data_IF_122473395859
#
_entry.id   IF_122473395859
#
_cell.length_a   1.000
_cell.length_b   1.000
_cell.length_c   1.000
_cell.angle_alpha   90.00
_cell.angle_beta   90.00
_cell.angle_gamma   90.00
#
_symmetry.space_group_name_H-M   'P 1'
#
loop_
_entity.id
_entity.type
_entity.pdbx_description
1 polymer ?
#
# COMPACT_ATOMS: atom_id res chain seq x y z
N UNK A 1 5.44 -29.72 15.73
CA UNK A 1 4.52 -28.25 15.38
C UNK A 1 5.41 -27.54 14.59
N UNK A 2 5.12 -26.75 13.22
CA UNK A 2 5.68 -25.97 13.05
C UNK A 2 6.15 -24.85 13.96
N UNK A 3 7.32 -24.42 13.70
CA UNK A 3 7.65 -22.73 14.65
C UNK A 3 7.17 -21.91 13.43
N UNK A 4 7.84 -21.52 12.50
CA UNK A 4 7.70 -20.98 11.54
C UNK A 4 6.20 -20.98 10.82
N UNK A 5 5.13 -20.03 10.32
CA UNK A 5 4.63 -19.86 10.01
C UNK A 5 4.32 -19.79 8.65
N UNK A 6 3.80 -20.16 7.16
CA UNK A 6 3.65 -19.27 5.85
C UNK A 6 2.36 -18.90 5.73
N UNK A 7 2.79 -17.72 5.59
CA UNK A 7 1.64 -16.67 4.82
C UNK A 7 1.81 -16.70 3.03
N UNK A 8 0.69 -17.30 2.37
CA UNK A 8 0.65 -17.20 1.07
C UNK A 8 -0.35 -15.97 0.70
N UNK A 9 -0.57 -15.07 -0.31
CA UNK A 9 -1.22 -14.30 -0.75
C UNK A 9 -1.91 -14.48 -1.85
N UNK A 10 -3.48 -14.60 -1.85
CA UNK A 10 -4.55 -14.98 -2.71
C UNK A 10 -4.43 -14.24 -3.99
N UNK A 11 -4.13 -14.35 -4.58
CA UNK A 11 -4.45 -13.36 -6.47
C UNK A 11 -4.90 -14.31 -7.41
N UNK A 12 -4.90 -13.65 -8.89
CA UNK A 12 -5.33 -14.29 -9.97
C UNK A 12 -4.48 -15.55 -9.86
N UNK A 13 -3.31 -15.68 -9.56
CA UNK A 13 -2.93 -17.31 -9.65
C UNK A 13 -3.37 -18.12 -8.87
N UNK A 14 -4.12 -18.26 -7.63
CA UNK A 14 -4.20 -18.68 -6.75
C UNK A 14 -5.80 -19.31 -6.75
N UNK A 15 -6.60 -18.42 -8.00
CA UNK A 15 -8.15 -18.89 -8.80
C UNK A 15 -7.67 -20.17 -9.33
N UNK A 16 -6.93 -21.07 -9.10
CA UNK A 16 -7.05 -22.54 -10.04
C UNK A 16 -6.98 -23.50 -8.51
N UNK A 17 -7.80 -24.14 -8.49
CA UNK A 17 -8.58 -24.77 -6.68
C UNK A 17 -7.10 -26.03 -6.75
N UNK A 18 -6.81 -26.64 -7.68
CA UNK A 18 -5.45 -27.72 -7.64
C UNK A 18 -4.56 -26.77 -7.13
N UNK A 19 -4.13 -25.78 -7.43
CA UNK A 19 -2.88 -24.84 -7.07
C UNK A 19 -2.85 -24.77 -5.18
N UNK A 20 -4.04 -23.94 -5.05
CA UNK A 20 -4.69 -23.60 -3.65
C UNK A 20 -4.08 -24.63 -2.84
N UNK A 21 -5.04 -25.67 -2.97
CA UNK A 21 -4.94 -27.06 -2.90
C UNK A 21 -3.65 -27.74 -2.83
N UNK A 22 -2.58 -27.28 -3.50
CA UNK A 22 -1.10 -27.84 -3.36
C UNK A 22 -0.63 -26.80 -2.14
N UNK A 23 -0.36 -25.41 -2.11
CA UNK A 23 -0.49 -24.87 -1.03
C UNK A 23 -0.62 -24.96 0.06
N UNK A 24 -1.68 -25.36 0.11
CA UNK A 24 -2.36 -26.15 1.94
C UNK A 24 -1.70 -27.29 1.76
N UNK A 25 -1.34 -28.50 1.08
CA UNK A 25 -0.40 -29.77 1.50
C UNK A 25 0.72 -29.41 1.33
N UNK A 26 1.32 -28.66 0.83
CA UNK A 26 3.07 -27.66 1.24
C UNK A 26 2.85 -27.28 2.41
N UNK A 27 2.41 -26.63 3.18
CA UNK A 27 2.39 -26.19 4.19
C UNK A 27 2.01 -24.86 4.49
N UNK A 28 1.25 -24.26 3.48
CA UNK A 28 0.34 -23.20 3.99
C UNK A 28 -0.21 -23.24 5.57
N UNK A 29 -0.05 -22.19 6.21
CA UNK A 29 -0.40 -21.71 7.49
C UNK A 29 -1.82 -20.80 7.15
N UNK A 30 -1.81 -19.76 6.76
CA UNK A 30 -2.40 -18.49 6.49
C UNK A 30 -2.34 -18.49 4.96
N UNK A 31 -3.35 -17.67 4.57
CA UNK A 31 -3.81 -17.79 2.77
C UNK A 31 -4.60 -15.88 3.37
N UNK A 32 -3.87 -15.14 3.14
CA UNK A 32 -3.66 -13.62 3.51
C UNK A 32 -4.45 -13.20 1.69
N UNK A 33 -5.44 -12.38 2.15
CA UNK A 33 -6.57 -11.62 1.03
C UNK A 33 -6.35 -10.07 1.29
N UNK A 34 -5.61 -9.66 -0.41
CA UNK A 34 -5.41 -8.19 -0.03
C UNK A 34 -6.29 -7.51 -0.94
N UNK A 35 -7.18 -7.04 0.08
CA UNK A 35 -8.50 -6.19 -0.32
C UNK A 35 -8.25 -4.54 -0.73
N UNK A 36 -6.69 -4.29 -1.04
CA UNK A 36 -5.77 -3.23 -2.24
C UNK A 36 -6.42 -3.90 -3.37
N UNK A 37 -6.61 -4.72 -3.81
CA UNK A 37 -6.74 -5.70 -5.26
C UNK A 37 -8.13 -6.22 -5.19
N UNK A 38 -8.92 -6.30 -6.33
CA UNK A 38 -9.86 -6.78 -6.59
C UNK A 38 -11.51 -6.81 -6.38
N UNK A 39 -12.19 -7.13 -6.54
CA UNK A 39 -13.74 -7.23 -5.74
C UNK A 39 -14.60 -7.64 -4.83
N UNK A 40 -15.40 -7.60 -3.96
CA UNK A 40 -15.77 -8.29 -2.98
C UNK A 40 -16.18 -10.02 -3.71
N UNK A 41 -16.48 -9.57 -4.99
CA UNK A 41 -17.00 -11.47 -5.34
C UNK A 41 -15.96 -12.16 -5.77
N UNK A 42 -14.92 -11.72 -5.96
CA UNK A 42 -13.82 -12.46 -6.43
C UNK A 42 -12.79 -12.75 -5.02
N UNK A 43 -13.03 -12.27 -4.05
CA UNK A 43 -12.67 -12.36 -2.47
C UNK A 43 -13.21 -13.28 -2.09
N UNK A 44 -14.37 -13.36 -1.98
CA UNK A 44 -15.66 -14.26 -1.81
C UNK A 44 -15.11 -16.24 -2.55
N UNK A 45 -15.02 -15.39 -3.72
CA UNK A 45 -15.16 -16.80 -4.34
C UNK A 45 -14.20 -17.67 -4.42
N UNK A 46 -12.83 -17.06 -3.94
CA UNK A 46 -11.22 -17.27 -3.15
C UNK A 46 -11.52 -17.71 -1.84
N UNK A 47 -12.47 -16.82 -1.14
CA UNK A 47 -12.59 -17.81 0.17
C UNK A 47 -13.38 -19.08 0.25
N UNK A 48 -14.46 -18.96 -0.28
CA UNK A 48 -15.19 -20.12 -0.68
C UNK A 48 -14.40 -21.12 -1.08
N UNK A 49 -13.69 -21.16 -2.11
CA UNK A 49 -13.54 -22.46 -2.10
C UNK A 49 -11.95 -22.61 -1.44
N UNK A 50 -11.26 -21.72 -0.89
CA UNK A 50 -10.42 -22.40 0.99
C UNK A 50 -11.12 -23.38 1.56
N UNK A 51 -12.52 -22.49 1.78
CA UNK A 51 -13.03 -23.27 3.33
C UNK A 51 -13.52 -24.40 2.48
N UNK A 52 -13.87 -25.02 0.89
CA UNK A 52 -14.08 -26.12 0.55
C UNK A 52 -12.87 -27.05 0.34
N UNK A 53 -11.07 -26.47 0.86
CA UNK A 53 -10.18 -27.18 0.69
C UNK A 53 -9.80 -27.79 2.12
N UNK A 54 -10.18 -26.40 3.12
CA UNK A 54 -9.93 -26.68 4.81
C UNK A 54 -10.46 -28.01 4.82
N UNK A 55 -11.69 -28.00 4.37
CA UNK A 55 -12.54 -29.27 4.84
C UNK A 55 -12.60 -30.59 4.39
N UNK A 56 -11.88 -30.39 2.85
CA UNK A 56 -11.90 -31.39 2.81
C UNK A 56 -10.09 -32.48 2.96
N UNK A 57 -9.01 -31.28 3.27
CA UNK A 57 -8.41 -31.85 3.64
C UNK A 57 -7.63 -31.88 5.31
N UNK A 58 -9.04 -31.03 6.15
CA UNK A 58 -9.03 -31.58 7.90
C UNK A 58 -7.86 -30.30 8.15
N UNK A 59 -7.07 -29.06 7.92
CA UNK A 59 -6.10 -28.87 7.39
C UNK A 59 -6.76 -27.10 8.48
N UNK A 60 -5.96 -26.52 9.83
CA UNK A 60 -6.75 -25.60 10.16
C UNK A 60 -5.77 -24.21 9.94
N UNK A 61 -6.52 -23.87 8.41
CA UNK A 61 -5.56 -22.94 7.43
C UNK A 61 -6.63 -21.81 8.03
N UNK A 62 -5.54 -20.51 8.52
CA UNK A 62 -6.44 -19.17 8.20
C UNK A 62 -6.83 -18.50 7.40
N UNK A 63 -8.00 -17.63 6.89
CA UNK A 63 -8.35 -16.81 6.50
C UNK A 63 -7.97 -15.46 6.79
N UNK A 64 -6.80 -14.60 6.42
CA UNK A 64 -6.74 -13.12 6.61
C UNK A 64 -7.11 -12.25 5.67
N UNK A 65 -8.16 -11.16 6.30
CA UNK A 65 -8.07 -10.18 5.70
C UNK A 65 -7.18 -9.04 5.72
N UNK A 66 -6.68 -8.60 4.76
CA UNK A 66 -5.97 -7.57 4.91
C UNK A 66 -5.84 -6.27 4.00
N UNK A 67 -6.64 -5.05 5.26
CA UNK A 67 -7.16 -4.04 4.38
C UNK A 67 -6.20 -3.31 3.72
N UNK A 68 -6.94 -2.26 3.13
CA UNK A 68 -6.10 -1.22 2.73
C UNK A 68 -5.36 -0.29 3.36
N UNK A 69 -5.52 0.12 4.11
CA UNK A 69 -5.03 1.57 5.04
C UNK A 69 -5.34 3.07 4.54
N UNK A 70 -4.99 4.02 4.90
CA UNK A 70 -4.85 4.73 4.90
C UNK A 70 -3.62 5.37 3.87
N UNK A 71 -3.53 5.34 2.61
CA UNK A 71 -1.97 5.50 1.92
C UNK A 71 -1.64 7.05 1.38
N UNK A 72 -0.67 7.36 1.68
CA UNK A 72 -0.08 8.62 1.27
C UNK A 72 0.68 7.91 0.23
N UNK A 73 0.04 8.22 -1.55
CA UNK A 73 0.86 7.98 -3.01
C UNK A 73 0.90 9.64 -3.79
N UNK A 74 2.20 9.04 -4.17
CA UNK A 74 2.50 9.90 -5.49
C UNK A 74 1.44 10.04 -6.45
N UNK A 75 1.19 10.96 -7.50
CA UNK A 75 0.44 11.22 -8.73
C UNK A 75 0.84 10.36 -10.37
N UNK A 76 0.30 10.89 -10.81
CA UNK A 76 0.84 10.53 -12.47
C UNK A 76 2.05 11.63 -12.39
N UNK A 77 2.67 11.02 -13.64
CA UNK A 77 4.08 11.60 -14.40
C UNK A 77 3.43 11.73 -15.52
N UNK A 78 4.30 12.94 -16.08
CA UNK A 78 4.13 13.58 -17.99
C UNK A 78 4.59 12.51 -18.68
N UNK A 79 3.83 12.01 -19.66
CA UNK A 79 3.86 11.55 -20.67
C UNK A 79 4.11 9.57 -19.76
N UNK A 80 3.37 9.60 -18.59
CA UNK A 80 3.00 8.21 -18.36
C UNK A 80 4.92 7.41 -17.70
N UNK A 81 6.25 8.63 -17.92
CA UNK A 81 7.91 7.98 -18.01
C UNK A 81 7.95 8.33 -16.29
N UNK A 82 8.86 7.31 -15.82
CA UNK A 82 9.56 7.68 -15.00
C UNK A 82 10.40 9.06 -14.96
N UNK A 83 11.01 9.77 -13.82
CA UNK A 83 11.52 10.61 -14.02
C UNK A 83 12.87 10.87 -12.97
N UNK A 84 13.78 11.12 -13.37
CA UNK A 84 15.12 10.76 -12.45
C UNK A 84 15.48 12.12 -11.58
N UNK A 85 15.23 11.57 -10.16
CA UNK A 85 15.69 12.67 -9.23
C UNK A 85 17.56 12.42 -8.53
N UNK A 86 18.37 13.92 -8.84
CA UNK A 86 19.20 13.41 -8.72
C UNK A 86 19.60 14.32 -7.08
N UNK A 87 20.23 13.61 -6.21
CA UNK A 87 20.74 14.31 -5.17
C UNK A 87 21.59 15.85 -4.81
N UNK A 88 20.80 16.47 -4.39
CA UNK A 88 21.05 17.81 -3.49
C UNK A 88 20.18 18.80 -4.67
N UNK A 89 19.09 18.29 -5.85
CA UNK A 89 18.02 19.18 -6.31
C UNK A 89 17.05 19.48 -5.63
N UNK A 90 16.17 20.25 -6.00
CA UNK A 90 14.93 20.74 -5.22
C UNK A 90 14.10 20.00 -5.87
N UNK A 91 13.01 19.23 -5.10
CA UNK A 91 11.52 18.77 -5.41
C UNK A 91 10.45 19.17 -4.42
N UNK A 92 9.53 19.48 -4.82
CA UNK A 92 7.82 19.91 -4.33
C UNK A 92 7.08 18.97 -4.58
N UNK A 93 6.85 18.69 -3.62
CA UNK A 93 5.56 17.74 -3.44
C UNK A 93 4.52 18.63 -3.34
N UNK A 94 3.45 18.56 -4.36
CA UNK A 94 2.28 19.50 -3.61
C UNK A 94 0.67 18.55 -4.03
N UNK A 95 -0.18 19.29 -2.61
CA UNK A 95 -1.71 18.34 -2.60
C UNK A 95 -2.52 19.31 -4.37
N UNK A 96 -2.22 19.70 -4.78
CA UNK A 96 -2.73 20.13 -5.75
C UNK A 96 -2.80 19.61 -6.90
N UNK A 97 -3.71 18.91 -7.43
CA UNK A 97 -4.18 17.82 -8.73
C UNK A 97 -3.37 18.51 -9.78
N UNK A 98 -1.94 17.56 -10.31
CA UNK A 98 -1.12 18.29 -11.37
C UNK A 98 -0.82 16.52 -11.70
N UNK A 99 -0.38 16.79 -13.03
CA UNK A 99 0.94 15.96 -13.79
C UNK A 99 2.03 16.43 -13.47
N UNK A 100 2.57 15.61 -12.75
CA UNK A 100 4.03 15.91 -12.04
C UNK A 100 5.03 15.75 -13.35
N UNK A 101 6.37 15.84 -12.73
CA UNK A 101 7.68 16.23 -13.33
C UNK A 101 9.04 15.76 -12.47
N UNK A 102 9.81 16.07 -13.25
CA UNK A 102 11.35 16.23 -12.26
C UNK A 102 11.70 17.30 -11.57
N UNK A 103 10.45 18.43 -11.37
CA UNK A 103 11.04 19.50 -10.19
C UNK A 103 9.38 19.22 -8.90
N UNK A 104 8.50 18.28 -9.80
CA UNK A 104 7.50 18.74 -8.75
C UNK A 104 6.11 17.76 -8.89
N UNK A 105 5.90 17.18 -7.86
CA UNK A 105 4.71 15.74 -8.01
C UNK A 105 3.65 16.35 -7.51
N UNK A 106 2.36 15.35 -7.78
CA UNK A 106 1.67 15.16 -6.65
C UNK A 106 1.07 14.20 -6.18
N UNK A 107 0.38 14.43 -4.20
CA UNK A 107 0.23 13.45 -3.39
C UNK A 107 -0.96 13.39 -3.25
N UNK A 108 -1.91 12.82 -2.43
CA UNK A 108 -2.96 12.32 -2.65
C UNK A 108 -3.59 12.49 -1.11
N UNK A 109 -2.67 13.20 -0.12
CA UNK A 109 -3.03 13.60 1.43
C UNK A 109 -2.73 14.99 1.43
N UNK A 110 -4.17 15.55 1.14
CA UNK A 110 -4.17 17.20 1.51
C UNK A 110 -3.71 17.45 3.01
N UNK A 111 -3.64 16.87 4.18
CA UNK A 111 -3.17 17.49 5.50
C UNK A 111 -1.08 17.10 5.14
N UNK A 112 -1.11 17.00 4.28
CA UNK A 112 0.83 16.60 4.55
C UNK A 112 1.29 17.91 5.27
N UNK A 113 1.03 18.84 3.64
CA UNK A 113 1.60 20.12 4.69
C UNK A 113 1.64 20.67 6.04
N UNK A 114 0.79 20.44 6.53
CA UNK A 114 0.36 20.60 7.49
C UNK A 114 0.69 19.86 8.92
N UNK A 115 1.06 18.56 8.15
CA UNK A 115 1.53 17.45 9.21
C UNK A 115 2.96 17.86 9.42
N UNK A 116 3.85 18.02 8.32
CA UNK A 116 4.92 18.66 8.20
C UNK A 116 5.74 20.02 8.53
N UNK A 117 6.98 19.87 8.89
CA UNK A 117 8.32 21.33 9.27
C UNK A 117 9.15 21.08 8.60
N UNK A 118 9.93 21.98 8.45
CA UNK A 118 11.48 21.74 8.02
C UNK A 118 12.40 20.71 8.72
N UNK A 119 13.08 20.23 8.12
CA UNK A 119 13.96 19.09 8.65
C UNK A 119 13.34 17.96 8.84
N UNK A 120 11.98 17.73 8.40
CA UNK A 120 11.50 16.24 8.38
C UNK A 120 11.62 15.60 7.11
N UNK A 121 12.03 14.23 7.32
CA UNK A 121 12.10 13.54 6.08
C UNK A 121 10.76 12.86 5.95
N UNK A 122 10.56 12.93 4.28
CA UNK A 122 9.53 12.34 3.47
C UNK A 122 10.57 11.19 2.93
N UNK A 123 9.96 9.85 2.94
CA UNK A 123 10.45 8.51 1.93
C UNK A 123 9.31 8.37 0.51
N UNK A 124 9.89 7.99 -0.66
CA UNK A 124 9.45 7.53 -1.32
C UNK A 124 9.46 6.03 -1.87
N UNK A 125 8.78 5.63 -2.32
CA UNK A 125 8.89 3.92 -3.04
C UNK A 125 9.80 3.10 -2.13
N UNK A 126 9.18 3.06 -1.09
CA UNK A 126 9.91 2.18 0.26
C UNK A 126 10.98 2.58 1.23
N UNK A 127 11.49 3.93 0.46
CA UNK A 127 12.62 4.68 1.05
C UNK A 127 14.20 4.88 -0.29
N UNK A 128 13.65 4.18 -1.32
CA UNK A 128 13.99 4.23 -2.67
C UNK A 128 14.65 5.68 -2.83
N UNK A 129 13.65 6.26 -3.01
CA UNK A 129 13.78 7.96 -2.27
C UNK A 129 13.76 8.73 -1.29
N UNK A 130 14.79 9.40 -1.13
CA UNK A 130 14.57 10.22 0.72
C UNK A 130 14.60 11.55 0.37
N UNK A 131 13.17 12.52 0.78
CA UNK A 131 13.52 14.05 0.68
C UNK A 131 13.63 14.67 1.99
N UNK A 132 14.45 15.51 1.84
CA UNK A 132 14.36 16.62 3.49
C UNK A 132 13.48 17.57 3.26
N UNK A 133 12.25 18.26 3.96
CA UNK A 133 11.56 19.03 3.87
C UNK A 133 12.31 20.39 4.43
N UNK A 134 12.36 21.51 3.05
CA UNK A 134 12.80 22.74 3.81
C UNK A 134 12.56 23.93 4.10
N UNK A 135 11.36 24.00 3.81
CA UNK A 135 9.76 24.57 3.77
C UNK A 135 8.27 23.81 3.27
N UNK A 136 7.23 24.85 3.88
CA UNK A 136 5.62 24.45 2.92
C UNK A 136 5.44 25.92 2.73
N UNK A 137 5.34 26.13 1.81
CA UNK A 137 4.35 27.03 0.90
C UNK A 137 2.99 27.17 0.81
N UNK A 138 2.24 28.41 1.05
CA UNK A 138 1.07 28.31 0.73
C UNK A 138 0.41 27.41 1.27
N UNK A 139 0.79 26.28 1.88
CA UNK A 139 -0.01 25.25 2.70
C UNK A 139 -0.46 24.14 1.72
N UNK A 140 0.45 24.52 0.75
CA UNK A 140 -0.40 23.11 -0.30
C UNK A 140 0.60 22.72 -0.72
N UNK A 141 2.23 23.15 -1.07
CA UNK A 141 3.67 23.15 -1.29
C UNK A 141 4.67 22.71 -0.45
N UNK A 142 5.04 21.75 -0.30
CA UNK A 142 6.19 21.05 0.52
C UNK A 142 7.70 21.14 -0.41
N UNK A 143 8.43 22.01 -0.05
CA UNK A 143 9.54 22.71 -0.79
C UNK A 143 10.77 21.39 -0.26
N UNK A 144 11.67 20.43 -0.98
CA UNK A 144 12.10 19.79 -0.60
C UNK A 144 13.93 19.49 -1.14
N UNK A 145 14.74 19.02 -0.19
CA UNK A 145 15.89 18.68 -0.71
C UNK A 145 16.03 17.33 -1.47
N UNK A 146 16.56 17.11 -2.22
CA UNK A 146 16.93 15.20 -2.24
C UNK A 146 17.93 14.91 -1.74
N UNK A 147 17.39 14.14 -0.67
CA UNK A 147 19.11 13.38 -0.13
C UNK A 147 19.58 12.13 -0.81
N UNK A 148 18.84 11.24 -0.91
CA UNK A 148 18.79 9.99 -2.00
C UNK A 148 17.92 10.22 -2.93
N UNK A 149 18.39 10.19 -4.28
CA UNK A 149 17.85 10.77 -5.90
C UNK A 149 17.51 9.03 -5.93
N UNK A 150 16.98 8.89 -7.22
CA UNK A 150 16.56 7.93 -7.77
C UNK A 150 15.31 7.80 -8.98
N UNK A 151 15.14 6.44 -9.60
CA UNK A 151 14.03 6.82 -10.79
C UNK A 151 12.80 6.50 -10.09
N UNK A 152 11.72 8.18 -9.81
CA UNK A 152 10.49 7.85 -9.56
C UNK A 152 9.86 7.54 -10.44
N UNK A 153 9.03 6.66 -10.51
CA UNK A 153 7.70 5.73 -11.01
C UNK A 153 6.26 6.66 -10.55
N UNK A 154 5.03 6.72 -10.96
CA UNK A 154 3.84 7.18 -10.75
C UNK A 154 3.23 6.07 -9.53
N UNK A 155 2.53 7.02 -9.16
CA UNK A 155 1.68 6.13 -7.92
C UNK A 155 2.23 5.25 -6.65
N UNK A 156 3.55 5.99 -6.55
CA UNK A 156 4.24 5.67 -5.17
C UNK A 156 3.92 5.85 -3.70
N UNK A 157 4.26 4.44 -2.92
CA UNK A 157 4.06 5.03 -1.39
C UNK A 157 4.87 6.03 -1.18
N UNK A 158 4.56 6.71 0.26
CA UNK A 158 4.95 8.10 0.58
C UNK A 158 5.12 7.72 2.03
N UNK A 159 6.34 7.77 3.16
CA UNK A 159 6.06 7.23 4.28
C UNK A 159 6.90 8.43 5.16
N UNK A 160 6.73 9.53 5.55
CA UNK A 160 6.76 10.25 6.89
C UNK A 160 7.69 9.57 7.94
N UNK A 161 8.22 9.31 8.33
CA UNK A 161 8.66 8.63 9.04
C UNK A 161 8.97 9.34 10.60
N UNK A 162 9.03 9.63 11.98
CA UNK A 162 8.39 10.37 13.07
C UNK A 162 7.99 11.51 13.26
N UNK A 163 6.92 11.93 11.99
CA UNK A 163 5.97 12.64 11.91
C UNK A 163 4.67 11.69 12.23
N UNK A 164 3.88 12.73 13.27
CA UNK A 164 2.32 12.33 13.70
C UNK A 164 1.52 13.18 12.35
N UNK A 165 1.35 11.78 11.24
CA UNK A 165 0.47 12.02 10.21
C UNK A 165 -1.29 11.96 10.42
N UNK A 166 -2.16 12.67 10.25
CA UNK A 166 -3.55 12.83 10.90
C UNK A 166 -4.08 12.42 10.17
N UNK A 167 -3.83 11.31 9.33
CA UNK A 167 -4.79 10.38 8.44
C UNK A 167 -5.83 9.48 9.49
N UNK A 168 -7.20 9.01 9.69
CA UNK A 168 -7.94 8.02 9.92
C UNK A 168 -7.03 6.97 10.39
N UNK A 169 -6.58 6.01 11.24
CA UNK A 169 -6.72 4.84 11.21
C UNK A 169 -7.36 3.97 10.57
N UNK A 170 -8.36 3.83 10.00
CA UNK A 170 -9.67 2.99 9.53
C UNK A 170 -10.52 4.38 8.10
N UNK A 171 -10.17 3.89 6.66
CA UNK A 171 -11.07 4.44 6.10
C UNK A 171 -11.86 3.66 5.94
N UNK A 172 -13.48 5.04 5.52
CA UNK A 172 -14.40 3.87 5.39
C UNK A 172 -14.45 2.82 4.11
N UNK A 173 -13.89 2.56 3.34
CA UNK A 173 -13.41 1.03 2.65
C UNK A 173 -12.78 0.19 3.50
N UNK A 174 -11.96 0.45 4.42
CA UNK A 174 -11.46 -0.41 5.81
C UNK A 174 -12.56 -1.21 6.46
N UNK A 175 -13.24 0.09 6.84
CA UNK A 175 -14.70 -0.59 7.45
C UNK A 175 -15.97 -1.86 6.95
N UNK A 176 -16.07 -0.92 5.78
CA UNK A 176 -16.97 -1.87 4.48
C UNK A 176 -16.23 -3.35 4.41
N UNK A 177 -14.92 -3.29 3.79
CA UNK A 177 -13.83 -4.24 3.52
C UNK A 177 -14.42 -5.60 5.19
N UNK A 178 -13.68 -4.85 6.50
CA UNK A 178 -14.16 -6.01 7.83
C UNK A 178 -15.17 -6.27 8.15
N UNK A 179 -16.36 -5.12 7.58
CA UNK A 179 -18.03 -5.66 7.85
C UNK A 179 -17.85 -7.01 6.95
N UNK A 180 -17.58 -6.99 5.51
CA UNK A 180 -17.89 -7.91 5.19
C UNK A 180 -17.09 -9.15 5.44
N UNK A 181 -15.36 -8.78 5.74
CA UNK A 181 -15.16 -9.99 6.32
C UNK A 181 -15.78 -10.85 7.51
N UNK A 182 -16.32 -10.22 7.87
CA UNK A 182 -17.28 -10.78 9.06
C UNK A 182 -18.03 -11.58 8.82
N UNK A 183 -18.88 -11.11 8.16
CA UNK A 183 -20.11 -11.67 7.25
C UNK A 183 -19.46 -12.66 6.56
N UNK A 184 -18.41 -13.19 5.86
CA UNK A 184 -17.57 -14.02 5.38
C UNK A 184 -17.01 -14.94 5.96
N UNK A 185 -16.96 -14.56 7.12
CA UNK A 185 -16.49 -15.63 7.98
C UNK A 185 -14.61 -15.90 7.64
N UNK A 186 -13.83 -14.73 7.74
CA UNK A 186 -12.54 -14.10 8.01
C UNK A 186 -12.23 -14.61 9.27
N UNK A 187 -11.00 -15.34 9.65
CA UNK A 187 -10.75 -15.56 10.30
C UNK A 187 -9.66 -14.46 11.69
#
# INVERSE_FOLDING_TARGET
MKKTKIICTMGPNTNDRNLMKALAENGMDIARFNFSHGDYEEQKSRLDMLKSIRDELDLPIAALLDTKGPEIRTGLLKDEKKVTLKEGQTYTLTTREIVGDDQIGFINYNGLPADVEAGNTILIDDGLIELKVQEVVDGTDIVCTVVNGGELGMRKGVNVPNVKIKLPALTEKDKADIRFGIEQGFD
#
